data_IF_462535001726
#
_entry.id   IF_462535001726
#
_cell.length_a   1.000
_cell.length_b   1.000
_cell.length_c   1.000
_cell.angle_alpha   90.00
_cell.angle_beta   90.00
_cell.angle_gamma   90.00
#
_symmetry.space_group_name_H-M   'P 1'
#
loop_
_entity.id
_entity.type
_entity.pdbx_description
1 polymer ?
#
# COMPACT_ATOMS: atom_id res chain seq x y z
N UNK A 1 -35.46 -28.65 -29.63
CA UNK A 1 -34.69 -28.47 -28.90
C UNK A 1 -33.73 -28.17 -29.41
N UNK A 2 -32.94 -26.69 -29.48
CA UNK A 2 -31.77 -26.29 -29.53
C UNK A 2 -30.94 -26.13 -29.07
N UNK A 3 -29.92 -26.78 -28.16
CA UNK A 3 -29.16 -26.55 -27.38
C UNK A 3 -28.36 -25.87 -27.49
N UNK A 4 -28.39 -24.29 -27.31
CA UNK A 4 -27.34 -23.65 -27.73
C UNK A 4 -26.45 -23.20 -26.51
N UNK A 5 -24.82 -24.66 -27.36
CA UNK A 5 -23.96 -24.62 -26.80
C UNK A 5 -23.17 -23.06 -26.86
N UNK A 6 -23.84 -22.23 -25.59
CA UNK A 6 -23.05 -21.37 -25.47
C UNK A 6 -21.34 -20.73 -24.92
N UNK A 7 -20.68 -21.01 -26.50
CA UNK A 7 -19.10 -20.90 -26.28
C UNK A 7 -18.47 -20.38 -25.25
N UNK A 8 -18.07 -20.63 -24.15
CA UNK A 8 -17.14 -20.29 -23.04
C UNK A 8 -16.27 -18.99 -23.87
N UNK A 9 -16.19 -17.71 -23.68
CA UNK A 9 -15.43 -16.70 -24.22
C UNK A 9 -14.50 -16.58 -23.17
N UNK A 10 -13.33 -16.37 -23.11
CA UNK A 10 -11.93 -15.95 -22.49
C UNK A 10 -12.23 -14.11 -22.25
N UNK A 11 -13.05 -13.93 -23.27
CA UNK A 11 -13.08 -12.10 -23.71
C UNK A 11 -14.07 -11.36 -22.07
N UNK A 12 -15.11 -12.40 -22.81
CA UNK A 12 -16.29 -11.87 -21.38
C UNK A 12 -15.77 -12.25 -20.17
N UNK A 13 -15.16 -13.57 -19.63
CA UNK A 13 -15.00 -13.91 -18.90
C UNK A 13 -13.98 -12.77 -17.91
N UNK A 14 -13.01 -12.51 -18.50
CA UNK A 14 -12.14 -11.25 -18.05
C UNK A 14 -12.73 -9.37 -17.91
N UNK A 15 -13.27 -9.42 -18.91
CA UNK A 15 -14.15 -8.11 -18.86
C UNK A 15 -15.29 -8.26 -17.53
N UNK A 16 -15.51 -9.35 -17.17
CA UNK A 16 -16.29 -9.67 -15.98
C UNK A 16 -15.48 -9.19 -14.65
N UNK A 17 -14.03 -10.42 -14.71
CA UNK A 17 -13.12 -9.75 -13.50
C UNK A 17 -12.45 -8.51 -13.72
N UNK A 18 -12.19 -7.79 -14.25
CA UNK A 18 -12.10 -6.09 -14.80
C UNK A 18 -13.47 -5.57 -14.35
N UNK A 19 -14.59 -6.07 -14.22
CA UNK A 19 -15.47 -5.48 -13.22
C UNK A 19 -15.44 -5.23 -11.90
N UNK A 20 -15.47 -6.55 -11.74
CA UNK A 20 -14.57 -6.94 -10.19
C UNK A 20 -13.89 -6.06 -9.47
N UNK A 21 -12.52 -6.19 -10.33
CA UNK A 21 -11.42 -5.20 -9.82
C UNK A 21 -11.69 -3.47 -10.14
N UNK A 22 -12.35 -3.68 -11.32
CA UNK A 22 -12.64 -1.78 -10.34
C UNK A 22 -13.76 -1.43 -9.18
N UNK A 23 -14.51 -2.50 -9.34
CA UNK A 23 -15.00 -2.21 -7.82
C UNK A 23 -14.30 -3.06 -6.35
N UNK A 24 -13.42 -3.64 -6.52
CA UNK A 24 -13.04 -4.09 -5.03
C UNK A 24 -11.35 -3.77 -5.37
N UNK A 25 -10.81 -3.20 -6.08
CA UNK A 25 -9.16 -3.20 -6.02
C UNK A 25 -9.40 -1.65 -5.01
N UNK A 26 -8.16 -1.67 -4.30
CA UNK A 26 -7.62 -0.29 -3.54
C UNK A 26 -6.48 -0.23 -3.83
N UNK A 27 -5.41 -0.81 -4.59
CA UNK A 27 -4.47 -0.53 -4.43
C UNK A 27 -4.24 1.02 -5.54
N UNK A 28 -3.35 1.60 -4.86
CA UNK A 28 -3.34 2.94 -5.43
C UNK A 28 -4.49 3.67 -5.80
N UNK A 29 -5.28 3.62 -4.84
CA UNK A 29 -6.89 4.42 -4.61
C UNK A 29 -6.59 5.63 -4.15
N UNK A 30 -7.15 6.13 -3.97
CA UNK A 30 -7.51 7.93 -2.77
C UNK A 30 -8.18 7.34 -1.58
N UNK A 31 -7.22 7.13 -0.36
CA UNK A 31 -7.72 6.77 0.66
C UNK A 31 -8.35 8.45 1.12
N UNK A 32 -9.13 7.92 2.80
CA UNK A 32 -9.23 9.15 3.78
C UNK A 32 -8.32 8.33 5.01
N UNK A 33 -7.55 8.85 5.22
CA UNK A 33 -6.97 8.56 6.94
C UNK A 33 -7.38 9.50 8.17
N UNK A 34 -7.53 9.79 9.04
CA UNK A 34 -7.45 10.44 10.16
C UNK A 34 -6.49 10.98 10.87
N UNK A 35 -5.86 12.08 11.09
CA UNK A 35 -4.80 12.15 12.34
C UNK A 35 -5.30 12.09 13.54
N UNK A 36 -3.90 12.66 14.45
CA UNK A 36 -4.16 12.23 16.33
C UNK A 36 -5.26 13.15 16.64
N UNK A 37 -5.88 14.48 15.75
CA UNK A 37 -6.68 14.99 16.22
C UNK A 37 -8.02 14.71 15.86
N UNK A 38 -8.10 13.85 14.80
CA UNK A 38 -9.19 13.34 14.30
C UNK A 38 -9.47 13.85 13.18
N UNK A 39 -8.93 14.66 12.60
CA UNK A 39 -8.42 15.44 10.87
C UNK A 39 -8.78 14.28 9.84
N UNK A 40 -9.25 14.78 8.66
CA UNK A 40 -9.38 13.70 7.75
C UNK A 40 -8.15 14.23 6.52
N UNK A 41 -7.39 13.45 6.34
CA UNK A 41 -6.15 13.68 5.07
C UNK A 41 -6.58 12.60 3.68
N UNK A 42 -6.56 13.09 2.92
CA UNK A 42 -6.61 12.57 1.44
C UNK A 42 -5.22 12.09 1.51
N UNK A 43 -4.90 10.22 1.13
CA UNK A 43 -3.85 10.01 0.56
C UNK A 43 -4.37 9.40 -0.60
N UNK A 44 -3.37 10.39 -1.66
CA UNK A 44 -3.56 9.17 -2.98
C UNK A 44 -1.51 8.86 -2.97
N UNK A 45 -2.64 7.62 -3.96
CA UNK A 45 -1.52 6.31 -4.72
C UNK A 45 -0.92 5.93 -3.87
N UNK A 46 0.33 5.57 -4.26
CA UNK A 46 1.46 4.61 -3.68
C UNK A 46 1.00 2.86 -3.63
N UNK A 47 1.66 2.07 -3.09
CA UNK A 47 1.66 0.73 -3.11
C UNK A 47 1.32 -0.09 -2.65
N UNK A 48 0.66 0.28 -1.82
CA UNK A 48 -0.42 -0.71 -0.63
C UNK A 48 -1.77 -0.55 -0.94
N UNK A 49 -2.68 -1.84 -0.87
CA UNK A 49 -3.97 -2.62 -1.26
C UNK A 49 -4.13 -3.64 -2.12
N UNK A 50 -5.13 -4.02 -2.30
CA UNK A 50 -5.71 -4.84 -2.92
C UNK A 50 -5.88 -4.80 -4.34
N UNK A 51 -5.77 -5.86 -5.22
CA UNK A 51 -5.33 -5.73 -6.45
C UNK A 51 -5.48 -6.86 -6.85
N UNK A 52 -6.71 -7.60 -7.72
CA UNK A 52 -6.89 -8.83 -8.61
C UNK A 52 -5.81 -8.36 -9.73
N UNK A 53 -5.33 -9.86 -10.05
CA UNK A 53 -4.75 -10.29 -10.78
C UNK A 53 -5.57 -11.06 -12.40
N UNK A 54 -6.04 -10.07 -12.71
CA UNK A 54 -6.86 -10.07 -13.39
C UNK A 54 -6.80 -11.32 -14.40
N UNK A 55 -5.93 -11.29 -15.00
CA UNK A 55 -5.49 -12.18 -16.19
C UNK A 55 -5.45 -13.71 -15.46
N UNK A 56 -5.00 -13.48 -14.28
CA UNK A 56 -4.89 -15.31 -13.75
C UNK A 56 -6.02 -15.34 -13.19
N UNK A 57 -6.85 -14.48 -12.63
CA UNK A 57 -8.35 -15.13 -12.52
C UNK A 57 -9.03 -15.15 -13.57
N UNK A 58 -8.78 -14.79 -14.54
CA UNK A 58 -9.99 -14.97 -15.76
C UNK A 58 -9.78 -16.27 -15.96
N UNK A 59 -8.45 -16.48 -16.15
CA UNK A 59 -7.70 -18.25 -16.73
C UNK A 59 -8.50 -18.92 -15.19
N UNK A 60 -8.55 -18.73 -14.43
CA UNK A 60 -8.50 -19.78 -13.38
C UNK A 60 -10.03 -19.93 -12.86
N UNK A 61 -11.28 -18.72 -13.37
CA UNK A 61 -12.47 -18.80 -13.78
C UNK A 61 -13.43 -19.25 -14.63
N UNK A 62 -12.37 -19.24 -15.91
CA UNK A 62 -12.99 -20.10 -16.96
C UNK A 62 -12.46 -21.84 -16.62
N UNK A 63 -11.88 -22.11 -15.55
CA UNK A 63 -11.71 -23.44 -15.20
C UNK A 63 -12.84 -24.24 -14.46
N UNK A 64 -13.33 -23.35 -13.84
CA UNK A 64 -14.42 -23.24 -12.29
C UNK A 64 -15.50 -23.78 -13.31
N UNK A 65 -15.81 -22.17 -14.12
CA UNK A 65 -17.10 -22.57 -14.72
C UNK A 65 -17.15 -23.91 -15.72
N UNK A 66 -16.22 -24.27 -16.55
CA UNK A 66 -15.81 -25.55 -17.38
C UNK A 66 -15.93 -26.73 -16.73
N UNK A 67 -15.75 -26.29 -15.43
CA UNK A 67 -15.88 -27.91 -14.48
C UNK A 67 -17.37 -27.50 -14.12
N UNK A 68 -18.21 -26.68 -13.82
CA UNK A 68 -19.30 -26.62 -14.33
C UNK A 68 -20.25 -27.09 -12.21
N UNK A 69 -19.05 -26.98 -11.50
CA UNK A 69 -19.26 -27.32 -10.07
C UNK A 69 -18.84 -25.93 -9.17
N UNK A 70 -19.93 -25.43 -8.32
CA UNK A 70 -19.82 -24.43 -7.09
C UNK A 70 -18.59 -24.42 -6.34
N UNK A 71 -17.77 -23.26 -6.63
CA UNK A 71 -16.97 -22.80 -6.16
C UNK A 71 -16.95 -21.52 -5.08
N UNK A 72 -16.92 -21.75 -3.81
CA UNK A 72 -16.28 -20.44 -2.67
C UNK A 72 -14.92 -20.24 -2.52
N UNK A 73 -13.92 -19.21 -3.13
CA UNK A 73 -12.87 -19.14 -2.83
C UNK A 73 -12.55 -17.42 -3.15
N UNK A 74 -11.69 -17.17 -2.60
CA UNK A 74 -10.83 -15.86 -3.18
C UNK A 74 -10.66 -15.43 -4.63
N UNK A 75 -10.70 -14.30 -5.08
CA UNK A 75 -9.97 -13.81 -6.49
C UNK A 75 -8.23 -14.33 -6.33
N UNK A 76 -7.33 -14.30 -7.17
CA UNK A 76 -5.91 -14.59 -7.82
C UNK A 76 -5.55 -13.14 -7.35
N UNK A 77 -5.13 -12.73 -6.51
CA UNK A 77 -4.71 -10.73 -6.48
C UNK A 77 -3.15 -10.67 -6.54
N UNK A 78 -2.49 -9.91 -6.91
CA UNK A 78 -1.61 -10.03 -7.40
C UNK A 78 -0.71 -9.17 -6.37
N UNK A 79 -1.55 -8.18 -5.79
CA UNK A 79 -1.18 -7.73 -4.30
C UNK A 79 -2.44 -7.81 -3.09
N UNK A 80 -1.75 -7.87 -2.19
CA UNK A 80 -2.59 -8.24 -0.89
C UNK A 80 -2.13 -6.84 -0.33
N UNK A 81 -3.09 -6.41 0.62
CA UNK A 81 -3.23 -5.69 1.57
C UNK A 81 -3.76 -6.59 3.22
N UNK A 82 -3.17 -6.12 4.51
CA UNK A 82 -2.92 -7.06 5.68
C UNK A 82 -4.49 -7.25 6.24
N UNK A 83 -5.86 -6.41 5.73
CA UNK A 83 -7.21 -6.65 6.49
C UNK A 83 -7.65 -5.91 5.16
N UNK A 84 -9.30 -6.52 4.91
CA UNK A 84 -10.52 -5.95 4.25
C UNK A 84 -11.63 -5.86 5.75
N UNK A 85 -11.57 -4.49 6.38
CA UNK A 85 -12.93 -4.34 6.77
C UNK A 85 -13.74 -4.11 6.29
N UNK A 86 -13.85 -3.10 5.09
CA UNK A 86 -15.20 -3.19 4.84
C UNK A 86 -14.69 -2.73 3.08
N UNK A 87 -15.27 -2.28 2.28
CA UNK A 87 -15.15 -2.24 0.71
C UNK A 87 -13.90 -1.54 0.33
N UNK A 88 -13.74 -0.31 1.49
CA UNK A 88 -12.29 0.79 0.94
C UNK A 88 -11.75 0.93 2.01
N UNK A 89 -11.63 -0.20 3.11
CA UNK A 89 -10.68 -0.15 4.30
C UNK A 89 -9.68 -1.26 4.27
N UNK A 90 -8.85 -1.27 4.15
CA UNK A 90 -7.85 -1.91 3.51
C UNK A 90 -6.48 -2.23 4.55
N UNK A 91 -6.65 -1.29 5.50
CA UNK A 91 -6.07 -1.12 6.69
C UNK A 91 -6.00 -1.00 8.27
N UNK A 92 -5.29 -1.90 8.93
CA UNK A 92 -5.56 -1.70 10.12
C UNK A 92 -5.84 -0.43 11.07
N UNK A 93 -6.00 -0.40 12.52
CA UNK A 93 -5.91 0.53 13.35
C UNK A 93 -4.53 0.97 13.44
N UNK A 94 -3.42 0.27 13.00
CA UNK A 94 -2.27 0.59 13.49
C UNK A 94 -1.33 1.28 11.77
N UNK A 95 -0.71 2.36 12.62
CA UNK A 95 0.02 3.12 11.01
C UNK A 95 0.82 4.16 11.65
N UNK A 96 1.46 4.74 10.82
CA UNK A 96 2.33 6.06 10.48
C UNK A 96 1.67 6.63 9.69
N UNK A 97 1.48 8.26 10.25
CA UNK A 97 1.09 9.16 9.26
C UNK A 97 1.90 10.26 8.70
N UNK A 98 2.66 10.33 8.10
CA UNK A 98 3.94 11.61 7.58
C UNK A 98 2.90 12.70 7.07
N UNK A 99 3.36 14.08 7.85
CA UNK A 99 2.92 15.01 7.13
C UNK A 99 4.30 15.73 6.67
N UNK A 100 4.47 15.85 5.54
CA UNK A 100 5.89 16.24 4.63
C UNK A 100 5.59 18.04 4.48
N UNK A 101 4.72 18.68 4.67
CA UNK A 101 4.60 19.55 4.68
C UNK A 101 4.89 20.78 5.72
N UNK A 102 4.24 19.67 7.08
CA UNK A 102 5.02 20.13 8.41
C UNK A 102 5.71 19.46 8.61
N UNK A 103 6.66 18.29 8.07
CA UNK A 103 7.45 18.02 8.51
C UNK A 103 7.47 16.90 10.16
N UNK A 104 6.48 16.34 10.13
CA UNK A 104 5.98 15.85 11.51
C UNK A 104 5.44 14.27 11.07
N UNK A 105 5.42 13.48 11.72
CA UNK A 105 4.68 12.14 12.11
C UNK A 105 4.43 11.98 13.06
N UNK A 106 3.10 10.69 13.46
CA UNK A 106 2.50 10.61 14.60
C UNK A 106 2.10 8.83 14.35
N UNK A 107 2.48 8.12 15.07
CA UNK A 107 2.14 6.84 15.50
C UNK A 107 1.19 6.21 15.49
N UNK A 108 0.54 5.37 15.05
CA UNK A 108 -1.32 5.25 15.74
C UNK A 108 -1.05 3.99 15.70
N UNK A 109 -1.08 3.08 16.76
CA UNK A 109 -1.51 2.22 16.89
C UNK A 109 -2.54 1.42 18.05
N UNK A 110 -3.60 0.21 17.55
CA UNK A 110 -4.75 0.42 17.85
C UNK A 110 -6.03 1.61 18.13
N UNK A 111 -5.70 2.12 16.68
CA UNK A 111 -6.49 3.51 17.14
C UNK A 111 -6.55 4.59 18.23
N UNK A 112 -4.66 4.39 18.77
CA UNK A 112 -4.51 5.35 19.54
C UNK A 112 -3.35 5.84 18.96
N UNK A 113 -3.16 7.20 19.35
CA UNK A 113 -1.83 8.14 18.94
C UNK A 113 -0.92 7.35 20.33
N UNK A 114 0.62 6.83 19.49
CA UNK A 114 1.50 6.27 20.99
C UNK A 114 2.68 7.38 20.31
N UNK A 115 3.11 7.62 19.93
CA UNK A 115 4.55 8.27 19.57
C UNK A 115 3.76 9.74 18.30
N UNK A 116 4.44 10.86 18.99
CA UNK A 116 4.51 11.85 17.40
C UNK A 116 5.99 12.79 18.09
N UNK A 117 6.39 13.04 16.26
CA UNK A 117 7.92 13.46 16.38
C UNK A 117 8.12 14.59 15.41
N UNK A 118 9.13 15.12 15.07
CA UNK A 118 9.52 15.86 13.74
C UNK A 118 10.05 14.90 13.45
N UNK A 119 9.80 15.12 12.11
CA UNK A 119 10.92 14.50 11.25
C UNK A 119 11.91 15.28 10.15
N UNK A 120 12.45 14.62 9.54
CA UNK A 120 12.69 15.15 7.99
C UNK A 120 12.93 14.70 6.88
N UNK A 121 12.02 14.62 5.73
CA UNK A 121 11.43 14.22 4.31
C UNK A 121 12.75 14.48 3.76
N UNK A 122 12.78 13.72 2.55
CA UNK A 122 13.77 13.63 1.42
C UNK A 122 13.85 15.27 0.73
N UNK A 123 14.93 15.64 0.46
CA UNK A 123 15.12 16.58 -0.16
C UNK A 123 14.49 16.98 -1.58
N UNK A 124 13.20 17.15 -1.98
CA UNK A 124 12.53 17.29 -3.64
C UNK A 124 13.73 18.25 -4.42
N UNK A 125 14.42 19.37 -4.12
CA UNK A 125 15.63 20.37 -4.46
C UNK A 125 16.29 19.27 -4.90
N UNK A 126 17.24 18.50 -4.53
CA UNK A 126 18.22 17.38 -4.63
C UNK A 126 17.72 16.14 -5.44
N UNK A 127 16.12 15.79 -6.25
CA UNK A 127 15.73 14.98 -6.88
C UNK A 127 15.35 13.54 -5.52
N UNK A 128 15.37 13.84 -4.32
CA UNK A 128 15.14 13.06 -3.33
C UNK A 128 14.05 12.87 -2.39
N UNK A 129 12.73 13.54 -2.62
CA UNK A 129 11.78 13.86 -2.55
C UNK A 129 11.21 12.26 -1.97
N UNK A 130 10.75 12.25 -0.64
CA UNK A 130 9.77 10.97 -0.06
C UNK A 130 8.46 10.91 -0.92
N UNK A 131 8.12 9.97 -1.76
CA UNK A 131 7.30 9.53 -1.99
C UNK A 131 5.60 9.80 -1.02
N UNK A 132 4.55 10.48 -1.72
CA UNK A 132 3.48 10.26 -0.93
C UNK A 132 2.37 9.22 -1.72
N UNK A 133 1.92 8.89 -0.76
CA UNK A 133 0.82 7.44 -0.92
C UNK A 133 0.85 6.75 0.35
N UNK A 134 -0.01 5.26 0.14
CA UNK A 134 0.17 4.51 1.21
C UNK A 134 0.99 3.39 0.63
N UNK A 135 1.57 3.19 1.89
CA UNK A 135 2.69 2.56 1.88
C UNK A 135 2.77 1.16 3.04
N UNK A 136 3.13 -0.23 2.72
CA UNK A 136 3.23 -1.27 3.62
C UNK A 136 5.14 -1.15 4.17
N UNK A 137 5.18 -1.23 5.03
CA UNK A 137 6.91 -1.08 5.88
C UNK A 137 6.72 -2.85 5.34
N UNK A 138 8.07 -2.63 4.64
CA UNK A 138 8.19 -4.01 3.83
C UNK A 138 9.24 -4.98 4.89
N UNK A 139 10.10 -4.32 5.83
CA UNK A 139 10.61 -5.00 6.70
C UNK A 139 11.43 -4.33 7.42
N UNK A 140 12.20 -5.00 8.97
CA UNK A 140 12.26 -3.88 9.32
C UNK A 140 13.94 -4.64 9.94
N UNK A 141 15.57 -3.76 9.72
CA UNK A 141 16.42 -4.27 10.31
C UNK A 141 17.05 -3.14 11.27
N UNK A 142 17.75 -3.69 11.92
CA UNK A 142 18.59 -2.60 13.24
C UNK A 142 20.60 -2.60 12.33
N UNK A 143 21.06 -1.70 12.46
CA UNK A 143 22.44 -1.74 12.35
C UNK A 143 22.74 -1.90 11.05
N UNK A 144 21.84 -1.01 10.13
CA UNK A 144 22.29 -0.89 8.50
C UNK A 144 23.03 0.34 8.23
N UNK A 145 23.74 0.11 6.95
CA UNK A 145 24.47 1.64 6.55
C UNK A 145 23.41 1.47 5.16
N UNK A 146 23.29 3.10 5.21
CA UNK A 146 22.43 3.20 4.24
C UNK A 146 23.41 4.18 3.39
N UNK A 147 23.28 3.35 2.25
CA UNK A 147 24.12 4.25 0.78
C UNK A 147 23.84 4.89 -0.06
N UNK A 148 24.33 5.20 -0.75
CA UNK A 148 24.06 6.59 -2.04
C UNK A 148 24.93 7.17 -2.79
N UNK A 149 24.49 7.79 -3.44
CA UNK A 149 25.59 8.58 -4.41
C UNK A 149 26.70 9.90 -3.01
N UNK A 150 27.41 9.10 -2.85
CA UNK A 150 28.33 10.04 -2.00
C UNK A 150 27.87 10.37 -0.73
N UNK A 151 27.46 8.99 -0.33
CA UNK A 151 27.37 9.11 1.28
C UNK A 151 27.16 7.45 1.90
N UNK A 152 27.48 7.42 2.88
CA UNK A 152 27.09 5.96 3.65
C UNK A 152 27.32 6.56 4.68
N UNK A 153 25.54 6.06 5.59
CA UNK A 153 25.30 6.59 6.67
C UNK A 153 24.59 5.90 7.43
N UNK A 154 25.64 4.93 8.51
CA UNK A 154 25.15 3.80 9.65
C UNK A 154 23.69 4.86 10.48
N UNK A 155 22.98 3.57 10.55
CA UNK A 155 21.68 4.05 11.35
C UNK A 155 21.03 2.59 12.22
N UNK A 156 20.54 3.18 13.21
CA UNK A 156 20.22 1.60 14.80
C UNK A 156 19.63 0.57 14.21
N UNK A 157 18.18 1.72 13.29
CA UNK A 157 16.70 1.22 12.73
C UNK A 157 17.08 1.65 11.52
N UNK A 158 16.09 0.33 10.41
CA UNK A 158 15.86 0.39 9.02
C UNK A 158 14.60 0.03 9.24
N UNK A 159 13.19 0.82 8.66
CA UNK A 159 12.33 0.32 8.43
C UNK A 159 11.64 0.89 6.75
N UNK A 160 12.04 0.17 5.60
CA UNK A 160 11.63 0.72 4.08
C UNK A 160 10.36 0.04 3.84
N UNK A 161 10.20 1.20 2.83
CA UNK A 161 8.41 1.53 2.64
C UNK A 161 8.47 1.51 1.10
N UNK A 162 9.61 1.84 0.79
CA UNK A 162 9.98 1.67 -1.01
C UNK A 162 10.91 0.82 -0.80
N UNK A 163 12.03 0.48 -2.39
CA UNK A 163 13.32 -0.13 -2.20
C UNK A 163 14.52 0.98 -1.74
N UNK A 164 13.95 2.76 -1.92
CA UNK A 164 14.82 3.61 -1.34
C UNK A 164 14.35 4.35 -0.69
N UNK A 165 13.22 4.12 0.20
CA UNK A 165 13.01 5.57 1.18
C UNK A 165 12.48 3.97 2.65
N UNK A 166 12.49 5.07 3.24
CA UNK A 166 11.97 4.05 4.75
C UNK A 166 12.54 5.21 5.86
N UNK A 167 11.71 4.89 7.09
CA UNK A 167 12.04 5.35 8.39
C UNK A 167 13.50 4.72 9.07
N UNK A 168 13.99 6.02 9.41
CA UNK A 168 15.19 5.70 10.50
C UNK A 168 15.91 6.44 11.42
N UNK A 169 16.63 6.57 11.98
CA UNK A 169 17.35 7.40 12.83
C UNK A 169 18.63 8.09 12.03
N UNK A 170 18.66 9.26 12.51
CA UNK A 170 19.63 10.61 11.78
C UNK A 170 20.52 10.74 13.14
N UNK A 171 21.39 9.96 13.44
CA UNK A 171 22.27 10.73 14.88
C UNK A 171 23.10 11.64 14.46
N UNK A 172 23.17 11.85 12.73
CA UNK A 172 24.21 13.53 12.28
C UNK A 172 23.60 14.31 12.15
N UNK A 173 22.28 14.49 12.61
CA UNK A 173 21.37 15.75 12.71
C UNK A 173 21.04 16.10 14.23
N UNK A 174 21.05 17.30 14.52
CA UNK A 174 20.86 18.25 15.90
C UNK A 174 19.17 18.69 16.10
N UNK A 175 18.75 18.70 14.77
CA UNK A 175 17.15 19.31 14.89
C UNK A 175 16.46 18.25 13.55
N UNK A 176 15.22 18.78 13.88
CA UNK A 176 13.91 18.10 13.15
C UNK A 176 12.99 18.85 13.12
N UNK A 177 12.09 18.36 12.25
CA UNK A 177 11.03 19.67 11.74
C UNK A 177 10.87 20.76 10.75
N UNK A 178 11.98 20.32 9.86
CA UNK A 178 12.35 21.77 9.12
C UNK A 178 13.72 21.31 7.96
N UNK A 179 13.53 21.79 6.60
CA UNK A 179 14.55 21.32 5.75
C UNK A 179 15.88 21.97 6.32
#
# INVERSE_FOLDING_TARGET
DKEQNAKLSYRRVLNYVETLAKKYDTYSTIRTVKDAAGNDHKIYFGSYGWKISQTKEAKALMKVIEAGKDVKREPIYMYKADCRKKAYIDWDDTYALVNIQSQSMVFIKNGKAVVSSSVVTGDVTKGHGTPTGAYAVMYKERNQTLTGQGYASPVSYWMPFTTNTGFHDANWRSSFGGS
#
